data_IF_132662552406
#
_entry.id   IF_132662552406
#
_cell.length_a   1.000
_cell.length_b   1.000
_cell.length_c   1.000
_cell.angle_alpha   90.00
_cell.angle_beta   90.00
_cell.angle_gamma   90.00
#
_symmetry.space_group_name_H-M   'P 1'
#
loop_
_entity.id
_entity.type
_entity.pdbx_description
1 polymer ?
#
# COMPACT_ATOMS: atom_id res chain seq x y z
N UNK A 1 5.55 4.74 1.02
CA UNK A 1 6.90 4.31 0.90
C UNK A 1 7.20 2.91 0.43
N UNK A 2 7.38 3.10 -0.79
CA UNK A 2 8.25 1.94 -1.41
C UNK A 2 9.74 2.17 -1.38
N UNK A 3 10.46 1.35 -0.90
CA UNK A 3 11.97 2.06 -1.46
C UNK A 3 12.98 0.59 -2.02
N UNK A 4 12.86 1.46 -3.54
CA UNK A 4 13.57 0.67 -4.47
C UNK A 4 15.20 1.13 -4.78
N UNK A 5 15.84 -0.41 -4.12
CA UNK A 5 18.08 0.19 -4.04
C UNK A 5 18.23 0.05 -5.51
N UNK A 6 18.16 0.56 -6.46
CA UNK A 6 19.03 1.10 -7.45
C UNK A 6 18.86 1.70 -8.74
N UNK A 7 18.30 2.84 -8.50
CA UNK A 7 18.71 4.23 -9.61
C UNK A 7 18.38 5.35 -9.07
N UNK A 8 18.85 6.37 -9.17
CA UNK A 8 18.45 7.92 -8.66
C UNK A 8 17.26 7.94 -9.88
N UNK A 9 16.02 8.09 -9.56
CA UNK A 9 14.83 9.36 -10.11
C UNK A 9 13.80 9.12 -9.12
N UNK A 10 13.43 10.36 -9.29
CA UNK A 10 11.90 10.69 -8.54
C UNK A 10 10.17 10.12 -9.26
N UNK A 11 10.32 8.75 -9.13
CA UNK A 11 8.90 8.58 -9.09
C UNK A 11 8.12 9.18 -8.14
N UNK A 12 7.35 10.05 -8.71
CA UNK A 12 5.88 10.52 -8.08
C UNK A 12 5.54 9.31 -7.67
N UNK A 13 5.58 8.70 -6.14
CA UNK A 13 4.84 7.79 -5.58
C UNK A 13 3.59 7.84 -5.83
N UNK A 14 2.96 7.66 -6.21
CA UNK A 14 1.34 7.30 -6.74
C UNK A 14 0.36 7.79 -5.09
N UNK A 15 -0.07 8.96 -4.68
CA UNK A 15 -0.33 8.91 -3.30
C UNK A 15 -2.43 7.99 -3.44
N UNK A 16 -1.88 6.83 -3.74
CA UNK A 16 -2.62 5.89 -3.49
C UNK A 16 -4.17 6.22 -2.57
N UNK A 17 -4.85 7.24 -2.55
CA UNK A 17 -5.76 7.73 -1.50
C UNK A 17 -6.76 7.35 -2.31
N UNK A 18 -7.65 5.96 -1.45
CA UNK A 18 -9.02 5.78 -1.64
C UNK A 18 -9.61 6.26 -0.56
N UNK A 19 -11.20 7.00 -1.20
CA UNK A 19 -12.10 6.89 -0.50
C UNK A 19 -13.13 6.09 -1.15
N UNK A 20 -12.82 5.23 -1.95
CA UNK A 20 -13.49 4.38 -3.56
C UNK A 20 -13.01 3.44 -3.63
N UNK A 21 -13.56 2.30 -3.35
CA UNK A 21 -12.88 0.77 -3.12
C UNK A 21 -12.41 0.71 -5.01
N UNK A 22 -12.86 0.30 -5.85
CA UNK A 22 -12.91 0.34 -7.36
C UNK A 22 -11.62 1.18 -7.73
N UNK A 23 -11.41 2.16 -7.19
CA UNK A 23 -10.29 3.35 -8.19
C UNK A 23 -9.46 3.17 -7.20
N UNK A 24 -9.44 2.72 -5.56
CA UNK A 24 -8.02 1.72 -4.76
C UNK A 24 -7.63 0.68 -5.92
N UNK A 25 -8.73 -0.39 -6.32
CA UNK A 25 -7.99 -1.75 -7.04
C UNK A 25 -7.23 -1.00 -8.31
N UNK A 26 -7.74 -0.26 -8.90
CA UNK A 26 -7.32 0.42 -10.42
C UNK A 26 -5.71 0.55 -9.66
N UNK A 27 -5.81 1.98 -9.46
CA UNK A 27 -4.52 2.51 -8.67
C UNK A 27 -3.92 1.45 -8.16
N UNK A 28 -3.80 0.51 -7.38
CA UNK A 28 -2.96 -0.66 -7.05
C UNK A 28 -2.47 -1.63 -8.34
N UNK A 29 -3.31 -1.79 -9.29
CA UNK A 29 -3.05 -2.64 -10.50
C UNK A 29 -2.26 -1.90 -11.36
N UNK A 30 -2.59 -0.10 -11.37
CA UNK A 30 -2.08 0.41 -12.78
C UNK A 30 -0.51 0.75 -11.91
N UNK A 31 0.21 0.86 -10.54
CA UNK A 31 0.99 1.02 -9.88
C UNK A 31 2.10 -0.02 -10.15
N UNK A 32 1.69 -1.60 -9.64
CA UNK A 32 2.45 -2.84 -9.97
C UNK A 32 2.49 -2.92 -11.40
N UNK A 33 1.58 -2.86 -12.21
CA UNK A 33 2.46 -2.90 -13.63
C UNK A 33 3.35 -2.14 -14.44
N UNK A 34 3.17 -0.34 -13.89
CA UNK A 34 4.06 0.53 -14.21
C UNK A 34 5.53 0.10 -13.54
N UNK A 35 5.14 -0.15 -12.17
CA UNK A 35 6.75 -0.95 -11.90
C UNK A 35 7.36 -1.78 -12.61
N UNK A 36 6.34 -3.00 -12.67
CA UNK A 36 7.30 -3.92 -13.39
C UNK A 36 7.87 -3.70 -14.88
N UNK A 37 7.18 -2.66 -15.40
CA UNK A 37 7.59 -2.65 -17.37
C UNK A 37 8.62 -1.24 -17.00
N UNK A 38 9.20 -0.23 -15.93
CA UNK A 38 9.82 0.40 -15.47
C UNK A 38 11.43 -0.27 -15.07
N UNK A 39 11.06 -0.80 -14.04
CA UNK A 39 12.41 -2.15 -13.24
C UNK A 39 12.16 -2.97 -13.21
N UNK A 40 11.31 -4.07 -14.04
CA UNK A 40 11.47 -5.19 -14.44
C UNK A 40 10.80 -6.15 -13.33
N UNK A 41 10.39 -5.21 -12.17
CA UNK A 41 10.03 -6.43 -10.81
C UNK A 41 10.35 -5.56 -9.53
N UNK A 42 10.06 -5.97 -8.10
CA UNK A 42 11.05 -5.42 -7.19
C UNK A 42 11.94 -6.62 -6.12
N UNK A 43 12.82 -5.66 -5.50
CA UNK A 43 13.67 -6.45 -4.20
C UNK A 43 13.09 -6.17 -3.36
N UNK A 44 12.72 -5.20 -2.83
CA UNK A 44 12.92 -4.06 -1.76
C UNK A 44 11.36 -4.04 -2.11
N UNK A 45 10.47 -4.49 -0.71
CA UNK A 45 9.18 -3.60 -1.12
C UNK A 45 8.72 -3.22 0.27
N UNK A 46 8.61 -1.78 0.28
CA UNK A 46 7.87 -1.47 1.64
C UNK A 46 6.91 -0.56 2.07
N UNK A 47 6.03 -1.53 2.86
CA UNK A 47 4.19 -0.92 2.90
C UNK A 47 4.27 0.23 4.22
N UNK A 48 4.26 1.45 3.65
CA UNK A 48 4.47 2.42 4.52
C UNK A 48 3.24 3.92 3.94
N UNK A 49 1.69 2.94 3.88
CA UNK A 49 0.99 3.81 3.46
C UNK A 49 0.11 3.52 4.68
N UNK A 50 -0.24 5.01 5.25
CA UNK A 50 -1.58 4.95 6.50
C UNK A 50 -2.25 5.76 6.69
N UNK A 51 -3.31 5.73 6.59
CA UNK A 51 -5.02 6.36 7.06
C UNK A 51 -4.54 6.47 8.76
N UNK A 52 -4.50 7.06 9.86
CA UNK A 52 -5.01 7.38 11.08
C UNK A 52 -6.49 7.45 11.24
N UNK A 53 -6.97 6.76 12.17
CA UNK A 53 -8.52 7.39 12.53
C UNK A 53 -7.57 8.37 13.75
N UNK A 54 -8.49 9.57 13.40
CA UNK A 54 -7.91 10.96 14.97
C UNK A 54 -8.69 10.97 15.94
N UNK A 55 -9.78 10.23 15.65
CA UNK A 55 -10.37 10.54 17.11
C UNK A 55 -11.27 9.74 17.57
N UNK A 56 -11.34 10.21 19.05
CA UNK A 56 -11.76 9.41 20.16
C UNK A 56 -12.78 8.14 19.91
N UNK A 57 -12.19 6.85 20.82
CA UNK A 57 -13.21 5.78 20.51
C UNK A 57 -14.96 6.92 20.45
N UNK A 58 -15.07 7.12 22.04
CA UNK A 58 -15.95 7.29 22.26
C UNK A 58 -16.93 8.32 21.23
N UNK A 59 -16.50 8.85 20.35
CA UNK A 59 -17.47 9.81 19.72
C UNK A 59 -17.67 9.03 18.13
N UNK A 60 -16.89 7.52 18.03
CA UNK A 60 -17.27 7.04 16.69
C UNK A 60 -18.50 5.43 16.88
N UNK A 61 -19.16 5.05 17.77
CA UNK A 61 -19.89 4.01 17.88
C UNK A 61 -20.80 4.01 16.36
N UNK A 62 -21.62 5.64 16.55
CA UNK A 62 -22.22 5.48 15.03
C UNK A 62 -21.82 5.67 13.28
N UNK A 63 -20.14 6.00 13.56
CA UNK A 63 -19.48 5.81 12.70
C UNK A 63 -18.85 5.27 11.74
N UNK A 64 -19.06 3.58 11.93
CA UNK A 64 -18.39 2.29 11.16
C UNK A 64 -17.46 2.35 10.12
N UNK A 65 -17.98 3.26 9.23
CA UNK A 65 -17.38 3.53 8.06
C UNK A 65 -15.74 4.28 8.22
N UNK A 66 -15.66 4.53 8.82
CA UNK A 66 -14.53 5.31 9.17
C UNK A 66 -13.47 4.25 9.63
N UNK A 67 -13.36 3.16 9.87
CA UNK A 67 -12.89 1.98 10.34
C UNK A 67 -12.70 1.27 8.70
N UNK A 68 -14.05 1.02 8.30
CA UNK A 68 -13.86 0.14 6.86
C UNK A 68 -13.08 0.99 5.76
N UNK A 69 -13.13 2.34 6.00
CA UNK A 69 -11.84 3.23 5.09
C UNK A 69 -10.40 2.94 5.48
N UNK A 70 -10.11 3.08 6.84
CA UNK A 70 -9.29 2.31 7.51
C UNK A 70 -8.62 1.19 6.85
N UNK A 71 -9.37 0.14 6.91
CA UNK A 71 -8.79 -1.05 6.83
C UNK A 71 -8.87 -1.54 5.24
N UNK A 72 -9.62 -0.64 4.13
CA UNK A 72 -9.56 -0.57 2.90
C UNK A 72 -8.13 0.41 2.35
N UNK A 73 -7.84 1.05 2.82
CA UNK A 73 -6.26 1.67 2.27
C UNK A 73 -5.49 1.04 3.16
N UNK A 74 -4.61 0.61 4.67
CA UNK A 74 -3.99 0.13 5.42
C UNK A 74 -3.60 -1.22 5.29
N UNK A 75 -4.59 -2.27 5.45
CA UNK A 75 -4.69 -3.58 4.75
C UNK A 75 -5.24 -4.14 4.07
N UNK A 76 -6.21 -3.47 2.98
CA UNK A 76 -6.65 -4.51 1.46
C UNK A 76 -5.72 -3.29 0.38
N UNK A 77 -5.46 -2.50 0.70
CA UNK A 77 -4.48 -1.62 -0.43
C UNK A 77 -2.94 -2.10 -0.40
N UNK A 78 -2.75 -2.58 1.20
CA UNK A 78 -1.14 -3.08 0.99
C UNK A 78 -1.28 -4.54 0.64
N UNK A 79 -2.35 -5.47 1.10
CA UNK A 79 -2.50 -6.67 0.62
C UNK A 79 -2.31 -6.58 -1.22
N UNK A 80 -3.09 -5.94 -2.26
CA UNK A 80 -2.99 -5.69 -3.02
C UNK A 80 -1.88 -5.14 -3.81
N UNK A 81 -0.93 -4.71 -3.22
CA UNK A 81 0.02 -4.49 -3.91
C UNK A 81 1.09 -5.19 -3.40
N UNK A 82 1.15 -6.08 -2.63
CA UNK A 82 2.33 -7.67 -1.80
C UNK A 82 1.76 -8.34 -3.12
N UNK A 83 0.35 -8.75 -3.43
CA UNK A 83 0.08 -9.95 -4.20
C UNK A 83 0.28 -9.63 -5.73
N UNK A 84 0.49 -8.71 -6.20
CA UNK A 84 0.95 -8.03 -7.44
C UNK A 84 2.19 -8.11 -7.57
N UNK A 85 3.33 -7.98 -6.81
CA UNK A 85 4.50 -8.22 -6.65
C UNK A 85 5.06 -9.94 -6.23
N UNK A 86 4.39 -10.14 -5.78
CA UNK A 86 5.18 -11.65 -5.21
C UNK A 86 5.03 -12.21 -6.31
N UNK A 87 4.88 -12.91 -7.42
CA UNK A 87 5.03 -13.40 -8.46
C UNK A 87 6.59 -12.88 -9.15
N UNK A 88 6.45 -11.92 -9.19
CA UNK A 88 8.07 -11.30 -9.15
C UNK A 88 9.77 -11.32 -8.65
N UNK A 89 9.06 -11.55 -7.18
CA UNK A 89 9.60 -11.22 -6.09
C UNK A 89 10.22 -13.18 -6.09
N UNK A 90 8.56 -13.80 -6.26
CA UNK A 90 9.07 -15.14 -6.06
C UNK A 90 10.31 -15.96 -7.11
N UNK A 91 10.06 -15.17 -8.20
CA UNK A 91 10.94 -15.60 -9.83
C UNK A 91 12.23 -15.55 -9.08
N UNK A 92 12.63 -14.07 -8.68
CA UNK A 92 13.70 -13.42 -8.56
C UNK A 92 14.64 -14.26 -7.04
N UNK A 93 13.97 -15.31 -6.35
CA UNK A 93 14.55 -15.35 -5.36
C UNK A 93 14.62 -14.35 -3.93
N UNK A 94 14.27 -13.35 -4.33
CA UNK A 94 14.36 -11.80 -3.73
C UNK A 94 13.22 -11.55 -2.43
N UNK A 95 13.28 -11.53 -1.03
CA UNK A 95 11.84 -11.97 0.10
C UNK A 95 12.11 -10.74 1.21
N UNK A 96 12.67 -9.51 0.69
CA UNK A 96 12.95 -8.47 1.25
C UNK A 96 11.26 -7.98 1.28
N UNK A 97 10.08 -7.82 2.22
CA UNK A 97 9.46 -7.02 2.30
C UNK A 97 8.94 -6.57 4.02
N UNK A 98 8.84 -5.18 3.82
CA UNK A 98 9.00 -4.83 5.30
C UNK A 98 7.29 -3.61 5.10
N UNK A 99 6.68 -4.01 6.35
CA UNK A 99 5.17 -3.40 5.94
C UNK A 99 5.11 -2.56 7.73
N UNK A 100 5.28 -1.67 7.75
CA UNK A 100 5.06 -0.74 8.89
C UNK A 100 3.68 -1.11 9.11
N UNK A 101 3.31 -1.76 10.33
CA UNK A 101 2.06 -1.78 10.97
C UNK A 101 1.29 -0.17 11.33
N UNK A 102 0.30 -0.20 10.81
CA UNK A 102 -0.26 1.24 10.76
C UNK A 102 -1.10 1.03 12.39
N UNK A 103 -0.75 2.16 12.92
CA UNK A 103 -0.52 2.34 14.48
C UNK A 103 -1.95 3.36 14.71
N UNK A 104 -3.14 2.61 14.90
CA UNK A 104 -4.24 2.92 15.36
C UNK A 104 -4.27 3.90 16.41
N UNK A 105 -3.15 4.97 16.39
CA UNK A 105 -3.43 5.84 17.61
C UNK A 105 -4.81 5.89 18.07
N UNK A 106 -5.12 5.73 18.98
CA UNK A 106 -6.19 5.56 19.70
C UNK A 106 -6.53 7.09 20.74
#
# INVERSE_FOLDING_TARGET
MVWLRRTSLPVPLPLICGRDQDKLDEACASFVAQVNQDHGGVEFFVNNAGRSIRRAIESSYNRFHDYERTMQLNYFGSLRVTTGFLPGMVAKCTKAMWSTSAALVC
#
